data_IF_313211252401
#
_entry.id   IF_313211252401
#
_cell.length_a   1.000
_cell.length_b   1.000
_cell.length_c   1.000
_cell.angle_alpha   90.00
_cell.angle_beta   90.00
_cell.angle_gamma   90.00
#
_symmetry.space_group_name_H-M   'P 1'
#
loop_
_entity.id
_entity.type
_entity.pdbx_description
1 polymer ?
#
# COMPACT_ATOMS: atom_id res chain seq x y z
N UNK A 1 11.20 -24.30 24.93
CA UNK A 1 10.64 -24.33 23.69
C UNK A 1 9.29 -24.08 24.06
N UNK A 2 8.26 -22.60 24.47
CA UNK A 2 6.75 -22.35 24.73
C UNK A 2 6.42 -21.91 23.20
N UNK A 3 5.51 -22.80 23.11
CA UNK A 3 4.23 -22.53 21.89
C UNK A 3 3.45 -21.87 22.37
N UNK A 4 3.79 -20.54 21.79
CA UNK A 4 2.94 -19.24 21.70
C UNK A 4 2.08 -19.36 20.29
N UNK A 5 1.47 -20.45 19.82
CA UNK A 5 0.11 -20.61 19.20
C UNK A 5 -1.25 -19.35 19.90
N UNK A 6 -1.43 -18.37 18.96
CA UNK A 6 -2.62 -17.70 19.78
C UNK A 6 -4.23 -18.32 19.39
N UNK A 7 -4.49 -18.88 20.09
CA UNK A 7 -5.31 -19.78 20.73
C UNK A 7 -6.73 -18.52 19.77
N UNK A 8 -7.72 -18.76 18.86
CA UNK A 8 -8.91 -17.96 18.35
C UNK A 8 -9.75 -18.71 19.24
N UNK A 9 -10.20 -17.94 19.72
CA UNK A 9 -11.50 -18.37 20.72
C UNK A 9 -12.42 -18.71 20.13
N UNK A 10 -12.52 -20.33 20.19
CA UNK A 10 -13.35 -20.92 19.83
C UNK A 10 -15.00 -20.74 20.82
N UNK A 11 -15.37 -19.73 20.09
CA UNK A 11 -17.20 -19.45 19.98
C UNK A 11 -18.10 -20.04 19.12
N UNK A 12 -18.95 -20.87 18.87
CA UNK A 12 -19.59 -21.93 18.06
C UNK A 12 -20.59 -20.96 17.18
N UNK A 13 -20.02 -19.68 17.26
CA UNK A 13 -21.30 -18.67 16.72
C UNK A 13 -20.18 -17.34 16.11
N UNK A 14 -18.93 -17.70 15.87
CA UNK A 14 -18.48 -16.83 15.48
C UNK A 14 -18.55 -16.08 13.80
N UNK A 15 -18.97 -14.63 14.04
CA UNK A 15 -19.10 -14.03 12.39
C UNK A 15 -18.48 -13.44 12.18
N UNK A 16 -18.07 -13.70 10.54
CA UNK A 16 -17.10 -12.87 9.91
C UNK A 16 -17.53 -12.44 8.62
N UNK A 17 -16.96 -10.97 8.14
CA UNK A 17 -17.20 -10.37 7.18
C UNK A 17 -16.09 -11.27 6.03
N UNK A 18 -16.12 -10.96 4.69
CA UNK A 18 -15.37 -11.58 3.74
C UNK A 18 -15.23 -9.97 3.16
N UNK A 19 -13.66 -9.72 3.34
CA UNK A 19 -13.51 -8.78 2.55
C UNK A 19 -12.82 -8.81 1.22
N UNK A 20 -12.23 -7.95 0.03
CA UNK A 20 -11.42 -8.87 -0.87
C UNK A 20 -11.61 -7.61 -2.69
N UNK A 21 -10.81 -7.78 -3.25
CA UNK A 21 -11.35 -7.39 -4.62
C UNK A 21 -12.02 -7.61 -5.75
N UNK A 22 -13.23 -7.03 -6.44
CA UNK A 22 -14.26 -7.41 -7.17
C UNK A 22 -14.19 -6.36 -8.56
N UNK A 23 -14.08 -5.24 -8.49
CA UNK A 23 -14.27 -4.41 -9.52
C UNK A 23 -13.28 -4.44 -9.86
N UNK A 24 -13.01 -4.99 -11.26
CA UNK A 24 -12.19 -5.07 -12.67
C UNK A 24 -11.92 -6.42 -12.64
N UNK A 25 -12.03 -7.35 -12.22
CA UNK A 25 -11.99 -8.61 -12.42
C UNK A 25 -13.07 -9.34 -12.65
N UNK A 26 -12.54 -10.55 -13.57
CA UNK A 26 -13.65 -11.24 -14.44
C UNK A 26 -14.15 -12.04 -13.61
N UNK A 27 -15.97 -11.60 -13.00
CA UNK A 27 -17.10 -12.27 -12.73
C UNK A 27 -17.54 -11.19 -11.34
N UNK A 28 -16.16 -10.52 -11.12
CA UNK A 28 -16.78 -9.51 -9.91
C UNK A 28 -15.72 -10.36 -9.10
N UNK A 29 -14.98 -11.34 -9.26
CA UNK A 29 -14.41 -12.20 -8.27
C UNK A 29 -15.20 -13.22 -7.66
N UNK A 30 -16.27 -13.49 -7.86
CA UNK A 30 -17.41 -14.37 -7.07
C UNK A 30 -16.61 -15.41 -7.04
N UNK A 31 -16.01 -16.09 -7.81
CA UNK A 31 -15.42 -17.65 -7.59
C UNK A 31 -14.67 -17.50 -6.12
N UNK A 32 -13.80 -16.90 -5.69
CA UNK A 32 -12.92 -16.61 -4.77
C UNK A 32 -13.90 -16.24 -3.74
N UNK A 33 -14.90 -15.46 -3.88
CA UNK A 33 -15.87 -15.52 -2.53
C UNK A 33 -16.54 -16.40 -2.16
N UNK A 34 -17.07 -17.23 -3.27
CA UNK A 34 -17.55 -18.74 -2.58
C UNK A 34 -16.62 -19.91 -1.97
N UNK A 35 -15.57 -19.40 -2.98
CA UNK A 35 -14.27 -20.46 -1.89
C UNK A 35 -14.34 -20.39 -0.69
N UNK A 36 -14.02 -18.87 -0.72
CA UNK A 36 -13.76 -18.67 0.70
C UNK A 36 -15.09 -19.06 2.28
N UNK A 37 -16.22 -18.15 1.16
CA UNK A 37 -17.36 -18.71 2.21
C UNK A 37 -17.50 -20.21 2.65
N UNK A 38 -17.16 -20.90 1.24
CA UNK A 38 -17.43 -22.20 1.57
C UNK A 38 -16.39 -22.66 2.98
N UNK A 39 -14.68 -22.43 2.62
CA UNK A 39 -14.17 -22.78 3.88
C UNK A 39 -14.36 -22.49 5.30
N UNK A 40 -14.56 -20.87 5.19
CA UNK A 40 -14.62 -20.42 6.15
C UNK A 40 -15.98 -21.44 7.14
N UNK A 41 -17.55 -21.87 5.97
CA UNK A 41 -18.21 -22.20 6.39
C UNK A 41 -18.27 -23.68 6.91
N UNK A 42 -16.75 -24.28 6.10
CA UNK A 42 -16.72 -25.58 7.41
C UNK A 42 -15.65 -25.13 8.55
N UNK A 43 -15.12 -24.12 8.26
CA UNK A 43 -14.54 -24.12 10.09
C UNK A 43 -15.30 -23.89 10.54
N UNK A 44 -17.07 -23.96 10.93
CA UNK A 44 -18.27 -23.84 11.70
C UNK A 44 -18.35 -22.49 12.14
N UNK A 45 -17.94 -21.27 11.34
CA UNK A 45 -18.13 -19.93 10.96
C UNK A 45 -19.43 -19.87 10.61
N UNK A 46 -20.24 -18.53 11.21
CA UNK A 46 -21.02 -17.81 10.24
C UNK A 46 -20.38 -16.34 8.97
N UNK A 47 -20.70 -16.35 8.14
CA UNK A 47 -19.94 -15.70 7.03
C UNK A 47 -21.08 -14.83 6.35
N UNK A 48 -20.81 -13.60 6.21
CA UNK A 48 -21.37 -12.24 5.46
C UNK A 48 -20.40 -12.27 4.20
N UNK A 49 -20.76 -12.28 3.32
CA UNK A 49 -20.17 -12.33 1.56
C UNK A 49 -20.56 -10.99 0.73
N UNK A 50 -20.09 -10.15 0.41
CA UNK A 50 -20.25 -8.95 -0.43
C UNK A 50 -21.39 -9.65 -1.57
N UNK A 51 -20.64 -10.83 -1.93
CA UNK A 51 -20.98 -11.63 -3.32
C UNK A 51 -22.22 -12.19 -3.43
N UNK A 52 -22.60 -12.50 -2.35
CA UNK A 52 -23.71 -13.35 -1.58
C UNK A 52 -25.13 -12.43 -1.14
N UNK A 53 -24.36 -10.84 -1.51
CA UNK A 53 -26.03 -10.13 -1.24
C UNK A 53 -26.20 -9.98 -2.57
N UNK A 54 -27.79 -9.63 -2.49
CA UNK A 54 -28.36 -8.53 -3.83
C UNK A 54 -28.41 -9.91 -5.16
N UNK A 55 -27.75 -10.61 -4.96
CA UNK A 55 -28.38 -12.02 -5.80
C UNK A 55 -27.32 -11.74 -7.24
N UNK A 56 -26.53 -10.47 -7.07
CA UNK A 56 -25.53 -10.50 -7.75
C UNK A 56 -25.83 -9.08 -8.46
N UNK A 57 -26.83 -8.60 -8.30
CA UNK A 57 -27.88 -7.12 -8.80
C UNK A 57 -26.68 -6.06 -8.24
N UNK A 58 -26.14 -5.58 -9.74
CA UNK A 58 -25.46 -4.75 -9.79
C UNK A 58 -25.73 -3.17 -10.18
N UNK A 59 -26.83 -2.92 -10.98
CA UNK A 59 -27.69 -1.80 -11.07
C UNK A 59 -27.51 -0.59 -9.76
N UNK A 60 -27.26 -0.61 -8.85
CA UNK A 60 -27.55 0.27 -7.78
C UNK A 60 -26.23 0.87 -7.81
N UNK A 61 -26.41 2.17 -7.12
CA UNK A 61 -24.95 3.04 -7.22
C UNK A 61 -24.05 2.52 -5.98
N UNK A 62 -22.31 2.56 -6.27
CA UNK A 62 -21.71 1.89 -5.27
C UNK A 62 -22.23 2.50 -4.27
N UNK A 63 -22.52 3.76 -3.84
CA UNK A 63 -22.63 4.40 -2.40
C UNK A 63 -23.68 3.72 -1.67
N UNK A 64 -24.47 3.24 -2.40
CA UNK A 64 -25.98 2.00 -1.91
C UNK A 64 -24.82 0.52 -1.46
N UNK A 65 -24.54 -0.24 -1.97
CA UNK A 65 -23.06 -1.58 -1.67
C UNK A 65 -22.40 -0.85 -0.46
N UNK A 66 -21.40 0.13 -0.48
CA UNK A 66 -20.83 0.93 0.39
C UNK A 66 -21.50 1.19 1.75
N UNK A 67 -22.73 1.55 1.90
CA UNK A 67 -23.81 1.40 3.39
C UNK A 67 -23.67 -0.10 4.04
N UNK A 68 -24.47 -0.63 3.04
CA UNK A 68 -24.67 -2.00 3.27
C UNK A 68 -22.99 -2.91 3.71
N UNK A 69 -22.58 -2.82 2.93
CA UNK A 69 -20.99 -3.12 3.49
C UNK A 69 -20.72 -3.07 4.98
N UNK A 70 -20.53 -1.36 5.16
CA UNK A 70 -20.26 -0.94 6.36
C UNK A 70 -21.28 -1.65 7.59
N UNK A 71 -22.67 -1.10 6.97
CA UNK A 71 -23.86 -1.89 8.01
C UNK A 71 -23.49 -3.47 9.11
N UNK A 72 -23.15 -3.84 7.55
CA UNK A 72 -22.55 -5.74 7.72
C UNK A 72 -21.40 -5.80 8.59
N UNK A 73 -20.28 -4.63 8.53
CA UNK A 73 -19.34 -4.53 9.68
C UNK A 73 -19.33 -4.36 11.21
N UNK A 74 -20.38 -3.71 10.92
CA UNK A 74 -21.15 -3.35 12.58
C UNK A 74 -21.50 -4.30 13.05
N UNK A 75 -21.79 -5.68 12.68
CA UNK A 75 -22.39 -6.76 13.40
C UNK A 75 -21.88 -8.08 13.29
N UNK A 76 -20.27 -8.05 13.06
CA UNK A 76 -19.52 -9.52 12.88
C UNK A 76 -18.40 -9.20 13.85
N UNK A 77 -17.86 -10.06 14.58
CA UNK A 77 -16.52 -10.31 15.57
C UNK A 77 -15.17 -10.16 14.67
N UNK A 78 -15.33 -10.48 13.22
CA UNK A 78 -14.02 -10.55 12.48
C UNK A 78 -13.95 -9.88 11.14
N UNK A 79 -13.33 -9.47 10.09
CA UNK A 79 -13.01 -9.13 8.97
C UNK A 79 -11.73 -10.12 8.57
N UNK A 80 -12.33 -11.48 7.24
CA UNK A 80 -11.43 -12.07 6.67
C UNK A 80 -11.35 -11.40 5.28
N UNK A 81 -9.77 -11.84 5.18
CA UNK A 81 -9.13 -10.51 3.88
C UNK A 81 -8.82 -11.24 3.06
N UNK A 82 -9.39 -11.01 1.39
CA UNK A 82 -8.79 -12.06 0.54
C UNK A 82 -7.57 -12.17 -0.28
N UNK A 83 -6.75 -12.63 -0.64
CA UNK A 83 -5.01 -12.12 -1.65
C UNK A 83 -5.42 -11.17 -2.59
N UNK A 84 -4.65 -10.13 -2.31
CA UNK A 84 -4.68 -8.90 -2.58
C UNK A 84 -6.04 -7.98 -2.46
N UNK A 85 -6.48 -7.71 -1.11
CA UNK A 85 -7.13 -6.94 -0.40
C UNK A 85 -6.83 -5.35 -0.74
N UNK A 86 -5.48 -5.60 -0.70
CA UNK A 86 -4.59 -4.23 -0.26
C UNK A 86 -4.62 -3.18 -1.57
N UNK A 87 -5.36 -3.92 -2.66
CA UNK A 87 -5.52 -3.21 -4.30
C UNK A 87 -6.50 -2.68 -4.29
N UNK A 88 -7.69 -3.22 -3.36
CA UNK A 88 -9.29 -2.60 -3.51
C UNK A 88 -9.74 -1.71 -2.74
N UNK A 89 -10.16 -0.73 -3.65
CA UNK A 89 -9.74 0.55 -2.58
C UNK A 89 -11.43 0.25 -1.78
N UNK A 90 -12.02 -0.47 -2.03
CA UNK A 90 -13.70 -1.04 -0.82
C UNK A 90 -12.63 -1.86 0.32
N UNK A 91 -12.03 -3.01 -0.36
CA UNK A 91 -11.39 -3.81 0.91
C UNK A 91 -10.56 -3.13 1.85
N UNK A 92 -9.77 -1.97 1.39
CA UNK A 92 -8.57 -1.26 1.96
C UNK A 92 -9.83 -0.34 3.33
N UNK A 93 -10.91 0.17 2.68
CA UNK A 93 -11.68 1.11 3.40
C UNK A 93 -12.16 0.21 4.56
N UNK A 94 -12.70 -1.26 4.62
CA UNK A 94 -13.38 -2.18 5.60
C UNK A 94 -12.13 -2.39 6.57
N UNK A 95 -11.29 -2.99 6.20
CA UNK A 95 -9.85 -2.95 7.23
C UNK A 95 -9.80 -1.85 7.70
N UNK A 96 -9.60 -0.88 7.52
CA UNK A 96 -9.67 0.83 8.16
C UNK A 96 -10.76 0.81 9.04
N UNK A 97 -12.03 0.71 8.62
CA UNK A 97 -12.72 0.30 9.87
C UNK A 97 -12.86 -0.44 10.77
N UNK A 98 -12.47 -1.55 10.35
CA UNK A 98 -11.91 -3.26 11.35
C UNK A 98 -11.67 -2.59 12.28
N UNK A 99 -10.01 -1.53 12.07
CA UNK A 99 -9.11 -1.35 13.03
C UNK A 99 -9.78 -0.75 13.69
N UNK A 100 -10.30 0.28 13.26
CA UNK A 100 -11.05 1.82 14.14
C UNK A 100 -12.14 0.83 15.24
N UNK A 101 -13.30 -0.12 14.89
CA UNK A 101 -13.89 -0.87 15.95
C UNK A 101 -13.37 -1.81 16.65
N UNK A 102 -11.87 -2.38 16.46
CA UNK A 102 -11.27 -3.07 17.38
C UNK A 102 -11.96 -4.63 16.83
N UNK A 103 -12.30 -4.88 15.74
CA UNK A 103 -12.47 -6.20 15.05
C UNK A 103 -10.97 -6.72 14.61
N UNK A 104 -11.35 -8.24 14.92
CA UNK A 104 -10.23 -9.46 14.30
C UNK A 104 -10.39 -9.21 12.88
N UNK A 105 -8.64 -8.94 12.33
CA UNK A 105 -8.59 -9.32 11.29
C UNK A 105 -7.44 -10.74 11.23
N UNK A 106 -8.06 -10.88 9.85
CA UNK A 106 -7.61 -12.62 9.82
C UNK A 106 -7.49 -12.86 8.30
N UNK A 107 -6.58 -13.18 7.88
CA UNK A 107 -5.91 -13.08 6.47
C UNK A 107 -6.48 -14.94 5.91
N UNK A 108 -7.02 -14.86 4.13
CA UNK A 108 -7.34 -15.78 3.83
C UNK A 108 -6.16 -16.68 2.70
N UNK A 109 -5.95 -17.37 2.49
CA UNK A 109 -6.86 -18.72 3.35
C UNK A 109 -5.54 -19.29 4.02
N UNK A 110 -4.96 -18.93 4.63
CA UNK A 110 -4.15 -19.15 6.03
C UNK A 110 -4.78 -19.09 7.33
N UNK A 111 -6.16 -18.73 7.25
CA UNK A 111 -7.24 -17.95 8.37
C UNK A 111 -5.96 -17.97 9.74
N UNK A 112 -4.98 -17.42 9.24
CA UNK A 112 -4.00 -16.58 10.63
C UNK A 112 -4.46 -15.58 10.90
N UNK A 113 -4.02 -14.47 11.85
CA UNK A 113 -4.59 -12.82 12.31
C UNK A 113 -3.41 -12.56 11.27
N UNK A 114 -4.02 -11.03 10.64
CA UNK A 114 -3.27 -10.22 9.68
C UNK A 114 -2.57 -9.19 10.64
N UNK A 115 -1.51 -10.25 11.00
CA UNK A 115 -0.63 -9.47 11.88
C UNK A 115 0.20 -7.98 10.96
N UNK A 116 0.16 -7.21 12.21
CA UNK A 116 0.24 -5.90 11.76
C UNK A 116 1.64 -5.99 10.77
N UNK A 117 1.18 -6.10 9.51
CA UNK A 117 2.29 -5.14 8.31
C UNK A 117 1.43 -3.26 8.16
N UNK A 118 1.96 -3.01 9.52
CA UNK A 118 2.04 -1.51 9.37
C UNK A 118 2.98 -0.66 8.56
N UNK A 119 3.37 -1.25 7.03
CA UNK A 119 3.38 -1.19 6.09
C UNK A 119 1.77 -0.55 5.24
N UNK A 120 2.13 0.60 5.46
CA UNK A 120 1.19 1.52 4.55
C UNK A 120 2.27 1.17 3.46
N UNK A 121 1.82 0.59 2.23
CA UNK A 121 2.31 -0.11 0.83
C UNK A 121 3.41 1.04 0.53
N UNK A 122 4.85 0.81 0.78
CA UNK A 122 5.66 2.00 0.75
C UNK A 122 5.80 2.89 -0.59
N UNK A 123 5.03 3.37 -0.73
CA UNK A 123 4.19 4.07 -2.13
C UNK A 123 5.28 5.41 -2.11
N UNK A 124 6.02 5.34 -3.38
CA UNK A 124 6.53 6.39 -3.46
C UNK A 124 5.30 7.86 -3.03
N UNK A 125 6.08 8.93 -2.36
CA UNK A 125 5.03 9.96 -2.47
C UNK A 125 4.82 10.79 -3.58
N UNK A 126 3.77 11.04 -3.42
CA UNK A 126 3.64 12.05 -4.70
C UNK A 126 2.54 13.49 -3.88
N UNK A 127 2.93 13.69 -3.03
CA UNK A 127 2.63 15.30 -2.45
C UNK A 127 4.09 15.68 -1.31
N UNK A 128 4.15 16.55 -1.02
CA UNK A 128 4.99 17.21 -0.37
C UNK A 128 4.30 17.42 1.14
N UNK A 129 4.33 16.64 2.09
CA UNK A 129 4.08 16.40 3.32
C UNK A 129 3.84 18.04 3.87
N UNK A 130 5.62 18.31 4.00
CA UNK A 130 5.98 19.07 5.44
C UNK A 130 5.56 20.92 4.56
N UNK A 131 4.68 21.01 4.00
CA UNK A 131 4.46 22.54 3.87
C UNK A 131 3.69 22.75 5.05
N UNK A 132 4.60 24.15 5.67
CA UNK A 132 2.88 24.76 6.67
C UNK A 132 2.04 25.24 6.43
N UNK A 133 1.17 25.28 7.17
CA UNK A 133 -0.58 26.76 6.67
C UNK A 133 -0.06 27.53 6.72
N UNK A 134 0.21 28.12 7.62
CA UNK A 134 0.61 29.53 7.59
C UNK A 134 1.36 30.41 6.41
N UNK A 135 0.65 30.64 5.45
CA UNK A 135 0.85 31.81 4.60
C UNK A 135 2.58 32.23 4.00
N UNK A 136 2.67 33.32 5.45
CA UNK A 136 4.41 33.52 5.75
C UNK A 136 5.10 32.43 5.44
N UNK A 137 5.14 31.63 6.32
CA UNK A 137 5.86 30.44 6.39
C UNK A 137 5.86 29.50 4.86
N UNK A 138 5.27 29.45 4.48
CA UNK A 138 5.00 28.82 3.30
C UNK A 138 5.74 28.92 2.20
N UNK A 139 6.07 30.34 1.93
CA UNK A 139 7.05 31.23 1.34
C UNK A 139 8.43 31.02 1.18
N UNK A 140 8.66 30.75 2.55
CA UNK A 140 10.48 30.08 2.70
C UNK A 140 10.43 28.76 2.35
N UNK A 141 10.01 28.01 1.22
CA UNK A 141 10.10 26.95 0.97
C UNK A 141 10.14 26.90 -0.60
N UNK A 142 10.09 27.80 -1.53
CA UNK A 142 11.06 28.47 -2.79
C UNK A 142 10.99 27.16 -3.67
N UNK A 143 10.03 26.20 -4.26
CA UNK A 143 10.29 24.96 -5.07
C UNK A 143 10.95 25.24 -6.09
N UNK A 144 10.26 25.81 -6.86
CA UNK A 144 10.77 26.56 -8.21
C UNK A 144 11.60 27.31 -8.48
N UNK A 145 11.97 28.26 -7.88
CA UNK A 145 12.68 29.13 -7.86
C UNK A 145 13.88 28.96 -7.20
N UNK A 146 13.74 27.84 -5.90
CA UNK A 146 14.83 27.68 -4.57
C UNK A 146 15.77 26.31 -5.30
N UNK A 147 15.26 25.92 -6.17
CA UNK A 147 15.80 24.52 -6.97
C UNK A 147 15.34 23.89 -8.58
N UNK A 148 14.63 23.99 -8.57
CA UNK A 148 13.63 23.33 -10.10
C UNK A 148 14.28 24.42 -11.19
N UNK A 149 14.58 26.08 -11.10
CA UNK A 149 15.21 26.82 -11.85
C UNK A 149 16.69 26.38 -12.00
N UNK A 150 17.36 26.38 -11.05
CA UNK A 150 18.55 26.24 -10.71
C UNK A 150 19.56 24.96 -11.38
N UNK A 151 18.56 23.70 -11.37
CA UNK A 151 19.28 22.41 -11.76
C UNK A 151 18.09 21.94 -13.13
N UNK A 152 17.72 22.17 -13.63
CA UNK A 152 16.83 21.77 -14.67
C UNK A 152 17.48 20.55 -15.06
N UNK A 153 18.42 20.36 -15.93
CA UNK A 153 19.22 19.27 -16.61
C UNK A 153 19.26 18.20 -15.74
N UNK A 154 19.80 18.60 -14.49
CA UNK A 154 19.88 17.48 -13.43
C UNK A 154 18.89 17.06 -13.22
N UNK A 155 17.34 17.41 -12.93
CA UNK A 155 16.11 16.78 -12.69
C UNK A 155 16.16 16.14 -13.78
N UNK A 156 16.39 16.52 -15.01
CA UNK A 156 16.14 15.17 -16.35
C UNK A 156 16.53 14.33 -16.49
N UNK A 157 18.15 14.28 -15.58
CA UNK A 157 18.81 13.25 -15.57
C UNK A 157 18.13 12.18 -14.20
N UNK A 158 18.66 12.55 -13.23
CA UNK A 158 17.56 12.30 -12.11
C UNK A 158 16.32 11.26 -12.49
N UNK A 159 15.56 12.21 -13.24
CA UNK A 159 14.22 11.39 -13.86
C UNK A 159 14.52 10.11 -14.56
N UNK A 160 15.46 10.01 -15.46
CA UNK A 160 15.81 9.20 -16.00
C UNK A 160 16.43 8.20 -15.16
N UNK A 161 17.46 8.20 -14.38
CA UNK A 161 17.46 7.15 -13.70
C UNK A 161 16.23 6.62 -13.16
N UNK A 162 15.40 7.41 -12.80
CA UNK A 162 14.19 6.49 -11.90
C UNK A 162 13.28 5.65 -13.59
N UNK A 163 13.07 6.33 -14.28
CA UNK A 163 13.03 5.23 -15.90
C UNK A 163 13.73 4.21 -16.55
N UNK A 164 14.68 4.32 -16.60
CA UNK A 164 15.94 2.94 -16.27
C UNK A 164 16.13 2.29 -15.24
N UNK A 165 15.76 2.41 -14.01
CA UNK A 165 15.67 1.60 -13.16
C UNK A 165 14.17 0.78 -12.94
N UNK A 166 13.11 1.56 -13.49
CA UNK A 166 11.77 1.26 -13.49
C UNK A 166 11.83 -0.17 -15.11
N UNK A 167 12.56 -0.01 -16.04
CA UNK A 167 12.40 -0.41 -16.81
C UNK A 167 13.28 -1.69 -16.26
N UNK A 168 14.66 -1.91 -15.83
CA UNK A 168 15.10 -3.16 -15.25
C UNK A 168 14.06 -3.80 -14.02
N UNK A 169 13.08 -3.27 -13.35
CA UNK A 169 12.90 -4.03 -12.09
C UNK A 169 11.45 -4.25 -12.68
N UNK A 170 10.83 -3.65 -13.91
CA UNK A 170 9.39 -3.17 -13.17
C UNK A 170 8.91 -3.60 -14.97
N UNK A 171 9.43 -4.23 -16.02
CA UNK A 171 9.67 -3.71 -17.21
C UNK A 171 7.64 -3.87 -17.56
N UNK A 172 7.05 -2.62 -18.09
CA UNK A 172 5.85 -2.98 -18.62
C UNK A 172 4.89 -1.98 -17.80
N UNK A 173 5.24 -2.00 -16.90
CA UNK A 173 4.36 -1.38 -15.79
C UNK A 173 4.80 0.36 -15.48
N UNK A 174 3.74 0.95 -15.30
CA UNK A 174 3.97 2.15 -14.70
C UNK A 174 5.18 2.89 -13.70
N UNK A 175 5.51 3.69 -14.52
CA UNK A 175 6.48 4.54 -13.47
C UNK A 175 6.36 4.62 -12.75
N UNK A 176 6.96 3.87 -11.04
CA UNK A 176 7.13 4.12 -9.56
C UNK A 176 8.30 3.88 -9.44
N UNK A 177 8.59 4.59 -8.16
CA UNK A 177 9.92 4.24 -7.10
C UNK A 177 9.20 2.83 -6.27
N UNK A 178 9.65 1.68 -6.53
CA UNK A 178 9.73 0.86 -6.08
C UNK A 178 10.19 0.58 -4.61
N UNK A 179 10.13 0.74 -3.57
CA UNK A 179 11.24 1.39 -2.38
C UNK A 179 11.54 -0.13 -2.06
N UNK A 180 10.70 -1.23 -1.99
CA UNK A 180 11.48 -2.55 -1.55
C UNK A 180 12.40 -3.10 -2.35
N UNK A 181 12.45 -2.68 -3.54
CA UNK A 181 13.50 -2.96 -4.19
C UNK A 181 14.99 -2.48 -4.62
N UNK A 182 15.15 -1.22 -3.37
CA UNK A 182 16.06 -0.18 -2.89
C UNK A 182 16.15 0.24 -1.73
N UNK A 183 16.78 -0.54 -1.19
CA UNK A 183 17.14 -0.18 0.52
C UNK A 183 18.24 0.44 1.33
N UNK A 184 19.82 0.36 0.49
CA UNK A 184 20.90 0.67 0.38
C UNK A 184 21.16 2.27 -0.05
N UNK A 185 20.31 3.04 0.30
CA UNK A 185 20.93 4.17 -0.43
C UNK A 185 22.16 5.19 0.33
N UNK A 186 22.56 4.37 1.55
CA UNK A 186 23.53 5.39 2.31
C UNK A 186 24.75 4.67 1.28
N UNK A 187 25.35 3.44 1.17
CA UNK A 187 26.47 3.17 0.50
C UNK A 187 26.52 3.48 -0.81
N UNK A 188 24.95 3.02 -1.30
CA UNK A 188 25.01 3.17 -2.88
C UNK A 188 24.92 4.85 -3.41
N UNK A 189 24.86 5.63 -2.37
CA UNK A 189 25.00 7.05 -2.58
C UNK A 189 26.26 7.51 -2.56
N UNK A 190 27.25 6.43 -1.45
CA UNK A 190 29.04 6.60 -1.59
C UNK A 190 29.73 6.28 -2.67
N UNK A 191 28.92 4.78 -3.34
CA UNK A 191 29.71 3.88 -4.45
C UNK A 191 29.33 4.91 -5.89
N UNK A 192 28.24 5.58 -5.83
CA UNK A 192 27.96 6.86 -7.02
C UNK A 192 29.39 7.74 -6.88
N UNK A 193 29.07 8.32 -5.73
CA UNK A 193 30.28 9.76 -5.15
C UNK A 193 31.29 9.15 -5.86
N UNK A 194 31.88 7.89 -5.58
CA UNK A 194 33.57 7.83 -6.04
C UNK A 194 33.60 7.42 -7.37
N UNK A 195 32.84 7.58 -8.36
CA UNK A 195 32.84 6.98 -9.23
C UNK A 195 32.19 8.45 -10.43
N UNK A 196 32.08 9.19 -9.63
CA UNK A 196 31.12 10.77 -10.20
C UNK A 196 31.65 11.15 -11.33
N UNK A 197 31.59 11.87 -11.98
CA UNK A 197 32.17 12.10 -13.46
C UNK A 197 32.12 11.53 -14.81
N UNK A 198 31.81 9.85 -14.49
CA UNK A 198 31.91 8.50 -15.11
C UNK A 198 30.22 8.65 -15.53
N UNK A 199 29.94 7.39 -16.69
CA UNK A 199 28.55 6.89 -16.69
C UNK A 199 28.55 5.05 -16.29
N UNK A 200 27.96 4.94 -15.38
CA UNK A 200 27.71 3.80 -15.01
C UNK A 200 27.04 2.68 -15.65
N UNK A 201 27.07 1.19 -16.14
CA UNK A 201 26.63 0.22 -16.53
C UNK A 201 25.16 0.18 -17.46
N UNK A 202 24.35 0.64 -17.10
CA UNK A 202 23.80 0.91 -17.10
C UNK A 202 23.19 1.98 -18.25
N UNK A 203 24.27 3.03 -18.35
CA UNK A 203 24.13 4.07 -19.26
C UNK A 203 24.05 5.75 -18.42
N UNK A 204 23.48 5.60 -17.72
CA UNK A 204 23.22 6.94 -16.95
C UNK A 204 24.56 7.19 -15.57
N UNK A 205 24.31 8.59 -15.58
CA UNK A 205 25.78 9.21 -14.92
C UNK A 205 25.42 8.93 -13.29
N UNK A 206 26.78 8.54 -12.84
CA UNK A 206 27.27 8.53 -11.28
C UNK A 206 26.62 9.59 -10.95
N UNK A 207 26.85 10.67 -11.18
CA UNK A 207 26.32 11.79 -10.35
C UNK A 207 24.70 12.15 -10.57
N UNK A 208 24.31 11.63 -11.35
CA UNK A 208 22.69 12.02 -11.15
C UNK A 208 22.23 10.39 -10.24
N UNK A 209 22.84 9.17 -10.26
CA UNK A 209 22.22 8.34 -9.71
C UNK A 209 22.62 8.89 -8.31
N UNK A 210 23.52 9.56 -8.06
CA UNK A 210 23.78 9.57 -6.27
C UNK A 210 23.04 10.41 -5.56
N UNK A 211 22.51 11.50 -6.39
CA UNK A 211 21.75 12.51 -6.44
C UNK A 211 20.38 12.11 -6.35
N UNK A 212 19.92 11.51 -6.77
CA UNK A 212 18.60 9.97 -6.84
C UNK A 212 18.82 9.39 -5.64
N UNK A 213 19.93 8.71 -5.10
CA UNK A 213 19.68 8.06 -3.49
C UNK A 213 19.75 9.06 -2.44
N UNK A 214 20.19 10.43 -2.98
CA UNK A 214 20.53 11.49 -1.35
C UNK A 214 19.05 12.07 -1.10
N UNK A 215 17.99 12.35 -2.68
CA UNK A 215 16.60 12.80 -2.66
C UNK A 215 15.90 11.87 -2.08
N UNK A 216 16.09 10.13 -2.15
CA UNK A 216 15.58 9.04 -1.29
C UNK A 216 15.33 8.62 0.35
N UNK A 217 16.85 9.19 0.31
CA UNK A 217 17.54 8.80 1.84
C UNK A 217 16.82 10.37 2.64
N UNK A 218 16.98 11.53 1.98
CA UNK A 218 15.98 12.65 2.81
C UNK A 218 14.74 12.47 2.63
N UNK A 219 14.03 12.32 1.83
CA UNK A 219 12.98 12.08 1.61
C UNK A 219 12.36 10.94 3.07
N UNK A 220 12.57 9.76 2.94
CA UNK A 220 12.42 8.53 3.75
C UNK A 220 12.88 9.62 5.60
N UNK A 221 13.66 10.10 5.72
CA UNK A 221 14.18 11.06 6.73
C UNK A 221 13.07 12.06 7.47
N UNK A 222 12.48 12.51 6.21
CA UNK A 222 11.37 13.86 6.72
C UNK A 222 10.12 13.03 6.50
N UNK A 223 9.85 11.52 5.78
CA UNK A 223 9.01 10.89 6.64
C UNK A 223 8.82 10.12 8.26
N UNK A 224 10.27 9.82 8.46
CA UNK A 224 10.17 9.04 9.72
C UNK A 224 10.01 10.43 10.85
N UNK A 225 10.86 11.25 10.76
CA UNK A 225 10.61 12.75 12.18
C UNK A 225 9.05 13.15 11.53
N UNK A 226 8.33 13.00 10.89
CA UNK A 226 6.57 12.70 11.04
C UNK A 226 5.72 12.21 11.72
N UNK A 227 6.52 10.91 11.35
CA UNK A 227 5.61 9.46 12.28
C UNK A 227 5.96 9.86 13.72
N UNK A 228 7.23 10.13 13.48
CA UNK A 228 7.82 10.35 15.31
C UNK A 228 7.37 11.62 16.39
N UNK A 229 6.38 12.45 15.59
CA UNK A 229 6.12 13.88 15.98
C UNK A 229 4.52 13.68 16.22
#
# INVERSE_FOLDING_TARGET
>A
MTDMGTQLSRHSNYYVYLSGPMTGLPELNFPAFRAASKDIKAHGWKVFSPAETDGGDTSKSRPHYMRQDVGALLEVDAVVVLPGWQNSAGARLEVAIARELGLELITYPTMGPLLEVDEEPDVAPTRASIFPEAAEVRKQRPVASGVLDYFPDAFVEIAHVSWVGNEQHNPGEHLHWARGKSSDEGDALIRHFLQRGGIDTDGTRHSAKMAWRALALLQKEVELDRESA
#
